data_IF_274634973233
#
_entry.id   IF_274634973233
#
_cell.length_a   1.000
_cell.length_b   1.000
_cell.length_c   1.000
_cell.angle_alpha   90.00
_cell.angle_beta   90.00
_cell.angle_gamma   90.00
#
_symmetry.space_group_name_H-M   'P 1'
#
loop_
_entity.id
_entity.type
_entity.pdbx_description
1 polymer ?
#
# COMPACT_ATOMS: atom_id res chain seq x y z
N UNK A 1 1.18 -33.44 20.47
CA UNK A 1 -0.43 -32.78 20.35
C UNK A 1 0.28 -31.41 20.28
N UNK A 2 -0.65 -30.68 19.02
CA UNK A 2 -0.55 -29.19 18.85
C UNK A 2 -1.72 -28.63 19.96
N UNK A 3 -1.11 -27.92 21.36
CA UNK A 3 -1.96 -27.12 21.76
C UNK A 3 -3.06 -26.43 20.91
N UNK A 4 -3.61 -25.83 21.65
CA UNK A 4 -5.33 -24.93 20.99
C UNK A 4 -4.48 -23.54 21.22
N UNK A 5 -3.81 -23.12 22.07
CA UNK A 5 -3.13 -21.90 22.30
C UNK A 5 -2.09 -21.93 20.96
N UNK A 6 -1.33 -22.50 20.86
CA UNK A 6 -0.49 -22.51 19.67
C UNK A 6 -0.94 -22.46 18.29
N UNK A 7 -2.08 -22.58 17.83
CA UNK A 7 -2.84 -22.92 16.33
C UNK A 7 -3.71 -21.53 16.43
N UNK A 8 -4.02 -20.60 18.09
CA UNK A 8 -4.93 -19.63 18.09
C UNK A 8 -3.20 -18.40 17.54
N UNK A 9 -2.49 -19.08 18.21
CA UNK A 9 -1.19 -17.68 18.00
C UNK A 9 -0.43 -17.68 16.52
N UNK A 10 -0.63 -19.03 15.72
CA UNK A 10 -0.06 -18.70 14.34
C UNK A 10 -1.11 -18.58 13.74
N UNK A 11 -2.68 -18.73 14.03
CA UNK A 11 -3.34 -18.06 13.30
C UNK A 11 -3.50 -16.11 13.09
N UNK A 12 -2.84 -16.24 14.33
CA UNK A 12 -2.84 -14.53 14.98
C UNK A 12 -1.86 -13.66 13.82
N UNK A 13 -0.40 -14.53 14.51
CA UNK A 13 0.62 -13.86 13.21
C UNK A 13 0.73 -14.00 11.97
N UNK A 14 -0.23 -14.68 11.22
CA UNK A 14 -0.52 -15.04 9.57
C UNK A 14 -1.53 -13.80 9.31
N UNK A 15 -2.46 -13.41 10.21
CA UNK A 15 -3.35 -12.44 9.84
C UNK A 15 -2.80 -11.14 10.02
N UNK A 16 -1.34 -10.76 11.19
CA UNK A 16 -1.09 -10.01 11.25
C UNK A 16 0.06 -9.91 9.78
N UNK A 17 0.63 -10.25 9.89
CA UNK A 17 1.95 -10.51 8.72
C UNK A 17 0.85 -10.03 7.48
N UNK A 18 -0.01 -11.20 6.69
CA UNK A 18 -1.12 -10.39 5.81
C UNK A 18 -1.79 -9.18 5.69
N UNK A 19 -2.01 -8.52 6.61
CA UNK A 19 -2.09 -7.51 7.45
C UNK A 19 -1.45 -6.02 6.77
N UNK A 20 -0.03 -6.27 7.29
CA UNK A 20 0.88 -5.61 7.71
C UNK A 20 1.61 -5.07 5.83
N UNK A 21 1.54 -6.55 5.15
CA UNK A 21 1.99 -6.42 3.97
C UNK A 21 0.83 -6.10 3.22
N UNK A 22 -0.44 -6.24 3.28
CA UNK A 22 -1.22 -5.44 2.37
C UNK A 22 -1.01 -3.86 2.43
N UNK A 23 -1.24 -3.12 3.57
CA UNK A 23 -1.08 -2.19 4.10
C UNK A 23 0.37 -1.45 4.12
N UNK A 24 1.31 -1.84 4.25
CA UNK A 24 2.71 -1.84 3.20
C UNK A 24 2.82 -1.12 1.95
N UNK A 25 2.19 -2.40 0.74
CA UNK A 25 1.96 -2.36 -0.48
C UNK A 25 1.30 -0.69 -0.44
N UNK A 26 0.18 -0.62 -0.08
CA UNK A 26 -0.70 0.31 -0.57
C UNK A 26 -0.19 1.61 -0.22
N UNK A 27 0.70 1.85 1.28
CA UNK A 27 1.21 2.84 1.97
C UNK A 27 2.52 3.39 0.75
N UNK A 28 3.20 2.43 -0.05
CA UNK A 28 4.29 2.44 -1.06
C UNK A 28 3.69 2.88 -1.87
N UNK A 29 3.04 2.40 -2.63
CA UNK A 29 2.34 3.00 -3.43
C UNK A 29 1.44 4.77 -3.77
N UNK A 30 1.13 5.04 -2.56
CA UNK A 30 1.05 5.95 -2.65
C UNK A 30 2.07 6.99 -1.79
N UNK A 31 3.13 6.73 -1.71
CA UNK A 31 4.62 7.16 -1.27
C UNK A 31 5.00 7.27 -2.49
N UNK A 32 5.18 6.53 -3.77
CA UNK A 32 5.94 6.11 -4.56
C UNK A 32 5.43 7.57 -5.76
N UNK A 33 3.71 7.70 -5.02
CA UNK A 33 3.07 8.54 -6.27
C UNK A 33 3.00 9.59 -6.31
N UNK A 34 3.32 10.03 -4.84
CA UNK A 34 3.71 11.27 -4.47
C UNK A 34 5.46 12.08 -4.80
N UNK A 35 5.85 10.60 -4.83
CA UNK A 35 7.80 11.75 -5.26
C UNK A 35 7.94 11.80 -6.77
N UNK A 36 6.87 11.00 -7.22
CA UNK A 36 6.83 10.90 -8.90
C UNK A 36 6.03 12.53 -9.52
N UNK A 37 4.87 13.16 -8.72
CA UNK A 37 4.11 13.83 -8.50
C UNK A 37 5.27 15.25 -8.23
N UNK A 38 6.18 15.11 -7.52
CA UNK A 38 7.21 16.10 -7.21
C UNK A 38 8.22 15.98 -8.18
N UNK A 39 8.55 15.35 -8.48
CA UNK A 39 9.73 15.05 -9.78
C UNK A 39 8.95 15.45 -11.30
N UNK A 40 7.46 15.65 -11.14
CA UNK A 40 7.17 16.40 -12.23
C UNK A 40 6.24 15.10 -13.71
N UNK A 41 6.32 14.24 -12.72
CA UNK A 41 5.68 13.16 -14.11
C UNK A 41 4.35 13.12 -14.19
N UNK A 42 3.75 13.09 -14.99
CA UNK A 42 2.30 13.27 -15.61
C UNK A 42 1.37 12.38 -14.85
N UNK A 43 0.59 12.15 -14.86
CA UNK A 43 -0.98 11.14 -14.43
C UNK A 43 -0.71 9.96 -14.95
N UNK A 44 -0.78 9.90 -15.93
CA UNK A 44 -1.07 8.95 -16.92
C UNK A 44 0.54 7.79 -16.34
N UNK A 45 1.66 8.35 -16.69
CA UNK A 45 2.94 7.79 -16.42
C UNK A 45 2.61 6.90 -14.47
N UNK A 46 1.86 7.75 -13.87
CA UNK A 46 2.50 7.54 -12.21
C UNK A 46 0.95 6.54 -12.63
N UNK A 47 -0.31 6.24 -12.74
CA UNK A 47 -1.24 5.53 -13.07
C UNK A 47 -0.85 4.15 -13.48
N UNK A 48 0.17 3.62 -14.38
CA UNK A 48 1.08 2.87 -15.22
C UNK A 48 1.74 2.37 -13.84
N UNK A 49 2.25 3.30 -13.20
CA UNK A 49 3.80 2.37 -12.28
C UNK A 49 2.93 2.45 -11.22
N UNK A 50 1.66 2.55 -10.72
CA UNK A 50 1.60 2.60 -9.54
C UNK A 50 0.17 1.90 -9.46
N UNK A 51 -0.47 1.97 -10.34
CA UNK A 51 -1.48 0.98 -10.23
C UNK A 51 -2.83 1.90 -9.43
N UNK A 52 -2.47 3.09 -9.46
CA UNK A 52 -3.73 3.59 -8.53
C UNK A 52 -4.51 4.35 -9.41
N UNK A 53 -5.25 4.56 -8.69
CA UNK A 53 -6.64 5.43 -9.72
C UNK A 53 -6.88 6.63 -9.97
N UNK A 54 -6.72 7.19 -11.08
CA UNK A 54 -6.79 8.54 -11.40
C UNK A 54 -6.93 9.73 -10.05
N UNK A 55 -7.78 9.54 -9.67
CA UNK A 55 -8.96 10.59 -8.34
C UNK A 55 -7.82 10.17 -7.29
N UNK A 56 -7.51 9.04 -7.19
CA UNK A 56 -6.25 9.18 -5.87
C UNK A 56 -4.81 10.36 -6.20
N UNK A 57 -4.20 9.99 -7.14
CA UNK A 57 -3.41 10.47 -7.69
C UNK A 57 -3.57 12.18 -7.76
N UNK A 58 -4.67 12.68 -8.05
CA UNK A 58 -4.86 13.80 -8.32
C UNK A 58 -5.50 14.83 -6.87
N UNK A 59 -6.00 13.61 -5.78
CA UNK A 59 -6.31 14.20 -4.77
C UNK A 59 -4.69 14.07 -3.95
N UNK A 60 -3.78 13.56 -4.16
CA UNK A 60 -2.28 13.66 -3.87
C UNK A 60 -1.97 15.05 -4.35
N UNK A 61 -2.04 15.21 -5.82
CA UNK A 61 -1.54 16.68 -6.53
C UNK A 61 -2.34 17.83 -5.50
N UNK A 62 -3.14 17.88 -4.88
CA UNK A 62 -4.01 19.22 -4.08
C UNK A 62 -3.18 19.18 -3.08
N UNK A 63 -2.63 18.20 -2.26
CA UNK A 63 -1.77 18.66 -1.23
C UNK A 63 0.04 18.70 -1.31
N UNK A 64 0.00 18.90 -2.29
CA UNK A 64 1.84 18.81 -2.54
C UNK A 64 2.04 20.21 -3.13
#
# INVERSE_FOLDING_TARGET
MTTIAQVIEKRGEKRGEERGEKKGVQKNKLTVAKNMLKKGYDISSIQEITELPKGTIEGLKKGI
#
